data_IF_152708058343
#
_entry.id   IF_152708058343
#
_cell.length_a   1.000
_cell.length_b   1.000
_cell.length_c   1.000
_cell.angle_alpha   90.00
_cell.angle_beta   90.00
_cell.angle_gamma   90.00
#
_symmetry.space_group_name_H-M   'P 1'
#
loop_
_entity.id
_entity.type
_entity.pdbx_description
1 polymer ?
#
# COMPACT_ATOMS: atom_id res chain seq x y z
N UNK A 1 9.41 -6.31 -14.98
CA UNK A 1 8.62 -7.71 -15.01
C UNK A 1 8.15 -8.00 -13.79
N UNK A 2 7.39 -9.02 -13.84
CA UNK A 2 6.29 -9.28 -12.72
C UNK A 2 7.00 -9.51 -11.42
N UNK A 3 7.53 -10.07 -11.68
CA UNK A 3 8.54 -10.36 -10.09
C UNK A 3 8.94 -9.37 -9.36
N UNK A 4 9.68 -8.47 -10.25
CA UNK A 4 10.11 -7.58 -9.88
C UNK A 4 9.21 -6.37 -8.82
N UNK A 5 7.76 -6.09 -9.52
CA UNK A 5 6.87 -5.61 -8.62
C UNK A 5 6.39 -6.35 -7.53
N UNK A 6 5.94 -7.78 -7.33
CA UNK A 6 6.24 -8.14 -6.43
C UNK A 6 6.81 -8.33 -5.31
N UNK A 7 8.34 -8.52 -5.64
CA UNK A 7 9.28 -7.84 -5.04
C UNK A 7 9.35 -6.93 -4.35
N UNK A 8 8.95 -5.84 -4.96
CA UNK A 8 9.21 -3.88 -4.59
C UNK A 8 7.60 -4.00 -3.33
N UNK A 9 6.55 -4.61 -3.73
CA UNK A 9 5.66 -4.71 -2.66
C UNK A 9 5.98 -5.78 -1.59
N UNK A 10 6.96 -6.66 -1.44
CA UNK A 10 7.10 -7.57 -0.18
C UNK A 10 8.08 -6.21 0.31
N UNK A 11 9.29 -5.64 0.08
CA UNK A 11 10.15 -4.72 0.19
C UNK A 11 9.35 -3.94 0.72
N UNK A 12 8.39 -2.83 0.55
CA UNK A 12 7.67 -2.44 1.17
C UNK A 12 6.87 -2.21 2.22
N UNK A 13 6.76 -3.86 2.35
CA UNK A 13 5.29 -4.77 3.39
C UNK A 13 6.77 -4.26 4.93
N UNK A 14 7.98 -4.51 3.94
CA UNK A 14 8.89 -4.74 5.67
C UNK A 14 9.68 -3.16 5.88
N UNK A 15 9.43 -2.40 5.54
CA UNK A 15 9.88 -1.31 5.56
C UNK A 15 9.28 -0.75 6.89
N UNK A 16 10.30 -0.27 7.76
CA UNK A 16 9.92 0.08 9.16
C UNK A 16 9.07 2.06 9.20
N UNK A 17 8.50 1.73 9.62
CA UNK A 17 6.95 2.83 9.49
C UNK A 17 7.24 3.38 11.01
N UNK A 18 8.36 3.87 11.68
CA UNK A 18 8.57 4.57 12.89
C UNK A 18 9.46 5.54 12.38
N UNK A 19 8.77 6.57 13.21
CA UNK A 19 9.46 8.40 13.14
C UNK A 19 9.23 8.81 12.06
N UNK A 20 8.36 8.80 11.57
CA UNK A 20 7.68 8.94 10.18
C UNK A 20 7.52 10.47 9.96
N UNK A 21 7.82 11.74 9.40
CA UNK A 21 7.44 12.93 9.42
C UNK A 21 5.97 13.00 8.20
N UNK A 22 5.71 14.29 8.19
CA UNK A 22 4.33 14.25 7.63
C UNK A 22 4.71 13.93 5.91
N UNK A 23 5.81 14.33 5.57
CA UNK A 23 6.21 14.09 4.07
C UNK A 23 6.23 12.96 3.86
N UNK A 24 6.96 11.58 4.84
CA UNK A 24 7.28 10.60 4.73
C UNK A 24 5.95 10.02 4.72
N UNK A 25 4.84 10.42 5.41
CA UNK A 25 3.60 9.51 5.37
C UNK A 25 2.86 9.91 4.40
N UNK A 26 2.90 11.11 3.23
CA UNK A 26 2.27 11.33 2.28
C UNK A 26 2.86 10.34 0.99
N UNK A 27 4.63 10.54 1.21
CA UNK A 27 5.55 9.46 -0.26
C UNK A 27 4.90 8.34 0.31
N UNK A 28 4.72 7.33 1.57
CA UNK A 28 4.70 6.29 1.60
C UNK A 28 3.11 5.90 1.50
N UNK A 29 2.20 6.78 1.41
CA UNK A 29 0.16 6.32 0.79
C UNK A 29 0.52 6.37 -0.58
N UNK A 30 1.31 6.99 -0.91
CA UNK A 30 1.32 7.75 -2.97
C UNK A 30 1.92 5.91 -3.29
N UNK A 31 3.13 5.64 -2.12
CA UNK A 31 3.63 4.54 -2.62
C UNK A 31 2.73 3.53 -3.03
N UNK A 32 2.12 2.43 -1.67
CA UNK A 32 1.21 2.06 -1.66
C UNK A 32 0.17 1.72 -2.59
N UNK A 33 -0.73 2.92 -3.10
CA UNK A 33 -1.21 3.40 -3.44
C UNK A 33 -0.92 2.77 -5.11
N UNK A 34 0.28 3.18 -5.40
CA UNK A 34 0.71 2.52 -6.68
C UNK A 34 0.76 1.11 -6.87
N UNK A 35 1.66 0.57 -5.81
CA UNK A 35 1.93 -0.87 -5.81
C UNK A 35 0.58 -1.69 -6.15
N UNK A 36 -0.88 -1.53 -4.79
CA UNK A 36 -1.98 -1.89 -5.36
C UNK A 36 -2.29 -1.89 -6.61
N UNK A 37 -2.42 -1.11 -7.26
CA UNK A 37 -3.35 -0.79 -8.45
C UNK A 37 -2.31 -1.32 -10.04
N UNK A 38 -0.43 -1.66 -9.35
CA UNK A 38 -0.38 -2.31 -10.20
C UNK A 38 -0.59 -3.65 -10.45
N UNK A 39 -0.35 -4.39 -9.01
CA UNK A 39 -0.45 -5.73 -8.47
C UNK A 39 -1.74 -6.29 -9.05
N UNK A 40 -3.05 -4.86 -8.68
CA UNK A 40 -4.65 -5.03 -9.41
C UNK A 40 -4.16 -5.85 -11.08
N UNK A 41 -3.65 -4.92 -11.85
CA UNK A 41 -3.62 -5.66 -13.17
C UNK A 41 -2.83 -6.91 -13.26
N UNK A 42 -2.36 -7.43 -12.79
CA UNK A 42 -1.43 -8.87 -12.31
C UNK A 42 -2.90 -9.58 -11.69
N UNK A 43 -3.11 -9.52 -10.68
CA UNK A 43 -4.36 -10.08 -10.10
C UNK A 43 -5.89 -10.29 -11.37
N UNK A 44 -6.20 -9.21 -12.17
CA UNK A 44 -6.91 -9.19 -13.30
C UNK A 44 -6.65 -10.57 -14.17
N UNK A 45 -5.22 -10.83 -14.72
CA UNK A 45 -4.63 -11.63 -15.47
C UNK A 45 -4.78 -12.73 -15.15
N UNK A 46 -4.68 -12.91 -13.75
CA UNK A 46 -4.39 -14.94 -13.34
C UNK A 46 -4.80 -15.07 -12.13
N UNK A 47 -5.86 -13.99 -11.35
CA UNK A 47 -6.65 -14.28 -10.22
C UNK A 47 -5.58 -14.97 -9.18
N UNK A 48 -4.51 -15.22 -9.06
CA UNK A 48 -3.63 -15.79 -8.09
C UNK A 48 -3.94 -14.73 -6.57
N UNK A 49 -4.34 -15.83 -6.05
CA UNK A 49 -4.88 -15.37 -3.94
C UNK A 49 -3.72 -14.60 -3.35
N UNK A 50 -2.52 -14.80 -3.91
CA UNK A 50 -1.45 -14.60 -3.55
C UNK A 50 -1.23 -13.24 -3.95
N UNK A 51 -1.30 -12.50 -4.58
CA UNK A 51 -1.54 -10.98 -5.21
C UNK A 51 -2.68 -10.74 -4.40
N UNK A 52 -3.45 -11.13 -4.18
CA UNK A 52 -4.42 -10.39 -3.47
C UNK A 52 -4.36 -10.42 -1.71
N UNK A 53 -3.62 -10.79 -1.30
CA UNK A 53 -2.93 -11.11 0.38
C UNK A 53 -2.49 -10.23 0.14
N UNK A 54 -1.12 -9.93 -0.93
CA UNK A 54 -0.04 -8.85 -0.80
C UNK A 54 -0.73 -7.43 -0.18
N UNK A 55 -2.04 -7.63 -1.47
CA UNK A 55 -3.01 -6.46 -2.02
C UNK A 55 -3.39 -5.91 -0.73
N UNK A 56 -4.13 -6.77 0.24
CA UNK A 56 -4.67 -6.83 1.13
C UNK A 56 -3.66 -6.21 2.43
N UNK A 57 -2.07 -6.79 2.68
CA UNK A 57 -1.65 -6.36 3.50
C UNK A 57 -1.23 -4.79 3.29
N UNK A 58 -0.76 -4.16 1.77
CA UNK A 58 -0.23 -2.91 1.47
C UNK A 58 -1.40 -2.12 1.65
N UNK A 59 -2.93 -2.76 1.33
CA UNK A 59 -4.04 -1.88 1.83
C UNK A 59 -4.10 -1.56 3.26
N UNK A 60 -4.01 -2.65 4.10
CA UNK A 60 -3.48 -2.13 5.67
C UNK A 60 -2.81 -0.84 6.19
N UNK A 61 -1.62 -1.18 5.65
CA UNK A 61 -0.30 -0.08 5.62
C UNK A 61 -0.95 1.51 5.43
N UNK A 62 -1.18 0.94 4.19
CA UNK A 62 -1.97 2.54 3.55
C UNK A 62 -2.55 3.20 4.24
N UNK A 63 -3.80 2.55 4.73
CA UNK A 63 -5.07 3.03 5.71
C UNK A 63 -4.04 3.31 7.03
N UNK A 64 -3.26 2.59 7.73
CA UNK A 64 -2.72 2.92 9.08
C UNK A 64 -1.96 4.15 8.81
N UNK A 65 -1.48 4.99 7.71
CA UNK A 65 -0.85 5.74 7.23
C UNK A 65 -1.34 6.94 7.05
N UNK A 66 -2.69 7.21 6.62
CA UNK A 66 -3.43 7.89 6.24
C UNK A 66 -4.51 8.48 7.42
N UNK A 67 -4.57 7.38 8.08
CA UNK A 67 -5.06 7.80 9.50
C UNK A 67 -4.48 8.76 10.71
N UNK A 68 -3.03 8.48 10.46
CA UNK A 68 -2.26 9.14 10.89
C UNK A 68 -1.78 10.72 10.06
N UNK A 69 -1.93 10.48 9.12
CA UNK A 69 -1.93 12.05 7.84
C UNK A 69 -3.09 12.65 8.44
N UNK A 70 -4.69 12.24 8.34
CA UNK A 70 -5.94 12.66 8.43
C UNK A 70 -6.50 13.40 10.00
N UNK A 71 -5.49 12.96 10.43
CA UNK A 71 -5.77 13.18 12.43
C UNK A 71 -7.37 11.91 12.67
N UNK A 72 -8.22 13.03 13.40
CA UNK A 72 -8.98 12.40 13.66
C UNK A 72 -10.95 13.01 12.97
N UNK A 73 -9.92 13.60 12.19
CA UNK A 73 -11.54 14.19 10.90
C UNK A 73 -11.94 12.91 10.10
N UNK A 74 -12.33 11.94 11.06
CA UNK A 74 -13.12 10.85 9.59
C UNK A 74 -14.28 11.67 9.14
N UNK A 75 -14.08 12.23 7.82
CA UNK A 75 -14.70 12.01 7.07
C UNK A 75 -14.76 11.08 5.39
N UNK A 76 -14.74 10.08 5.79
CA UNK A 76 -14.71 9.30 4.45
C UNK A 76 -15.70 9.48 3.72
N UNK A 77 -15.65 10.58 2.98
CA UNK A 77 -16.28 11.12 1.66
C UNK A 77 -17.01 9.86 1.06
N UNK A 78 -18.14 9.91 0.91
CA UNK A 78 -18.78 8.70 0.02
C UNK A 78 -18.39 9.88 -1.22
#
# INVERSE_FOLDING_TARGET
MELELINRALEFEQRKMRGLSTSDRVKISREAKTLILDLNQIYKAKKDEKIMDIMKRLTAIKRKVEKRLLGKHLTAGI
#
